data_IF_228936583021
#
_entry.id   IF_228936583021
#
_cell.length_a   1.000
_cell.length_b   1.000
_cell.length_c   1.000
_cell.angle_alpha   90.00
_cell.angle_beta   90.00
_cell.angle_gamma   90.00
#
_symmetry.space_group_name_H-M   'P 1'
#
loop_
_entity.id
_entity.type
_entity.pdbx_description
1 polymer ?
#
# COMPACT_ATOMS: atom_id res chain seq x y z
N UNK A 1 29.05 -25.79 22.66
CA UNK A 1 27.61 -26.01 22.64
C UNK A 1 27.42 -25.30 23.54
N UNK A 2 26.26 -24.03 23.72
CA UNK A 2 25.73 -23.62 24.91
C UNK A 2 24.25 -24.03 25.17
N UNK A 3 24.03 -25.03 25.97
CA UNK A 3 22.91 -25.54 26.87
C UNK A 3 21.86 -24.59 27.37
N UNK A 4 21.52 -24.07 26.31
CA UNK A 4 20.29 -22.83 26.59
C UNK A 4 19.27 -23.35 27.50
N UNK A 5 19.08 -23.09 29.00
CA UNK A 5 17.99 -23.95 30.32
C UNK A 5 16.98 -23.14 29.35
N UNK A 6 15.58 -24.40 29.10
CA UNK A 6 14.46 -23.93 28.62
C UNK A 6 13.62 -23.58 29.92
N UNK A 7 13.76 -22.04 30.17
CA UNK A 7 12.79 -21.22 31.17
C UNK A 7 11.37 -21.59 30.86
N UNK A 8 10.69 -21.68 29.85
CA UNK A 8 9.64 -22.22 29.29
C UNK A 8 8.95 -19.94 29.48
N UNK A 9 9.81 -19.37 28.76
CA UNK A 9 10.43 -17.90 28.50
C UNK A 9 10.04 -17.18 29.87
N UNK A 10 9.75 -17.97 30.90
CA UNK A 10 10.41 -17.12 32.60
C UNK A 10 11.59 -16.44 32.37
N UNK A 11 11.53 -15.33 33.21
CA UNK A 11 13.01 -15.01 33.66
C UNK A 11 13.46 -15.18 34.68
N UNK A 12 15.07 -16.00 34.78
CA UNK A 12 15.49 -16.37 36.30
C UNK A 12 15.31 -15.29 37.03
N UNK A 13 14.34 -16.03 38.33
CA UNK A 13 14.62 -15.10 39.74
C UNK A 13 16.20 -16.64 40.62
N UNK A 14 16.38 -14.83 41.23
CA UNK A 14 17.68 -15.44 42.01
C UNK A 14 17.05 -15.88 42.99
N UNK A 15 16.02 -16.27 43.72
CA UNK A 15 15.22 -16.81 45.06
C UNK A 15 14.91 -18.01 44.75
N UNK A 16 14.88 -19.04 43.55
CA UNK A 16 14.31 -20.17 43.33
C UNK A 16 15.06 -21.03 44.67
N UNK A 17 14.35 -22.16 45.31
CA UNK A 17 14.51 -23.22 45.92
C UNK A 17 15.64 -24.02 46.18
N UNK A 18 16.19 -24.35 44.58
CA UNK A 18 17.30 -25.08 44.36
C UNK A 18 18.30 -24.16 43.98
N UNK A 19 18.46 -23.31 44.70
CA UNK A 19 19.95 -22.22 44.77
C UNK A 19 20.60 -22.75 46.36
N UNK A 20 21.58 -22.97 46.40
CA UNK A 20 22.46 -22.98 47.59
C UNK A 20 23.12 -21.89 47.54
N UNK A 21 23.68 -21.66 48.89
CA UNK A 21 24.04 -20.27 49.49
C UNK A 21 25.69 -20.27 48.66
N UNK A 22 26.18 -19.09 48.55
CA UNK A 22 27.05 -18.57 47.95
C UNK A 22 28.55 -18.86 48.81
N UNK A 23 28.55 -19.93 49.73
CA UNK A 23 29.34 -20.62 50.30
C UNK A 23 29.23 -22.13 50.75
N UNK A 24 27.86 -22.47 49.93
CA UNK A 24 27.25 -24.12 50.07
C UNK A 24 29.06 -24.90 49.16
N UNK A 25 29.11 -26.09 49.91
CA UNK A 25 30.19 -27.35 49.54
C UNK A 25 31.64 -26.48 49.77
N UNK A 26 32.20 -26.54 51.03
CA UNK A 26 33.42 -25.99 51.75
C UNK A 26 34.35 -27.38 51.61
N UNK A 27 35.38 -27.06 51.11
CA UNK A 27 36.66 -27.46 51.42
C UNK A 27 37.66 -26.73 52.42
N UNK A 28 37.36 -26.85 53.74
CA UNK A 28 38.38 -25.90 54.54
C UNK A 28 38.81 -24.38 54.37
N UNK A 29 38.23 -23.67 53.17
CA UNK A 29 38.68 -21.97 52.35
C UNK A 29 37.02 -21.45 52.73
N UNK A 30 37.22 -19.97 52.91
CA UNK A 30 36.02 -19.36 52.72
C UNK A 30 36.55 -18.50 51.59
N UNK A 31 35.90 -19.28 50.27
CA UNK A 31 36.09 -19.17 48.71
C UNK A 31 34.66 -18.99 48.40
N UNK A 32 34.17 -18.14 48.05
CA UNK A 32 33.01 -17.91 46.94
C UNK A 32 32.63 -18.38 45.78
N UNK A 33 31.75 -19.31 45.67
CA UNK A 33 31.80 -20.44 44.73
C UNK A 33 30.68 -20.13 43.55
N UNK A 34 29.71 -19.34 43.81
CA UNK A 34 29.03 -18.89 43.21
C UNK A 34 28.32 -17.33 43.07
N UNK A 35 28.27 -16.65 42.29
CA UNK A 35 28.30 -15.49 41.97
C UNK A 35 27.27 -15.23 40.72
N UNK A 36 26.41 -14.03 41.53
CA UNK A 36 25.33 -14.07 40.54
C UNK A 36 25.56 -13.25 39.83
N UNK A 37 24.74 -13.14 38.59
CA UNK A 37 25.33 -12.07 37.38
C UNK A 37 24.60 -10.76 37.91
N UNK A 38 23.57 -10.08 38.52
CA UNK A 38 23.64 -9.39 39.32
C UNK A 38 24.05 -9.38 40.50
N UNK A 39 24.89 -8.22 41.03
CA UNK A 39 25.71 -8.03 42.06
C UNK A 39 24.72 -7.98 43.36
N UNK A 40 23.99 -7.14 43.13
CA UNK A 40 22.54 -7.10 44.40
C UNK A 40 21.67 -8.14 44.76
N UNK A 41 21.56 -9.43 44.12
CA UNK A 41 21.11 -10.56 44.05
C UNK A 41 21.27 -11.10 45.17
N UNK A 42 20.26 -11.50 46.25
CA UNK A 42 20.86 -12.22 47.21
C UNK A 42 20.33 -13.80 46.85
N UNK A 43 21.53 -14.64 46.48
CA UNK A 43 21.22 -16.57 46.30
C UNK A 43 21.58 -17.01 47.47
N UNK A 44 20.46 -17.81 47.61
CA UNK A 44 20.87 -19.03 49.02
C UNK A 44 19.90 -19.74 49.08
N UNK A 45 19.66 -21.26 50.27
CA UNK A 45 18.76 -21.90 50.45
C UNK A 45 17.29 -20.98 50.81
N UNK A 46 16.56 -21.55 50.32
CA UNK A 46 15.26 -20.78 50.91
C UNK A 46 14.41 -22.19 51.78
N UNK A 47 13.24 -22.12 52.17
CA UNK A 47 12.27 -22.61 52.98
C UNK A 47 11.07 -22.88 52.02
N UNK A 48 10.88 -22.38 51.26
CA UNK A 48 9.71 -22.25 50.12
C UNK A 48 9.77 -22.26 48.91
N UNK A 49 9.03 -22.71 47.91
CA UNK A 49 8.91 -22.23 46.60
C UNK A 49 8.69 -20.26 46.11
N UNK A 50 9.65 -19.97 44.91
CA UNK A 50 9.71 -18.61 44.71
C UNK A 50 7.89 -17.94 43.96
N UNK A 51 8.02 -17.18 43.35
CA UNK A 51 6.97 -16.93 42.55
C UNK A 51 7.39 -17.45 41.04
N UNK A 52 8.41 -17.69 40.78
CA UNK A 52 9.16 -17.50 39.79
C UNK A 52 9.33 -19.44 39.75
N UNK A 53 9.41 -19.97 40.81
CA UNK A 53 9.73 -21.45 40.58
C UNK A 53 8.12 -22.10 40.63
N UNK A 54 7.09 -21.76 41.40
CA UNK A 54 5.49 -21.84 41.85
C UNK A 54 5.38 -21.52 39.62
N UNK A 55 5.46 -20.65 38.62
CA UNK A 55 5.14 -20.29 37.88
C UNK A 55 5.78 -21.27 37.16
N UNK A 56 6.87 -21.30 36.62
CA UNK A 56 8.10 -22.12 36.11
C UNK A 56 7.19 -23.79 36.56
N UNK A 57 6.83 -24.48 37.77
CA UNK A 57 6.18 -25.87 38.09
C UNK A 57 4.85 -25.70 37.62
N UNK A 58 3.99 -24.65 37.67
CA UNK A 58 3.02 -24.71 37.05
C UNK A 58 2.96 -24.85 35.72
N UNK A 59 3.88 -23.96 34.52
CA UNK A 59 3.70 -24.39 33.31
C UNK A 59 4.47 -25.79 32.95
N UNK A 60 5.41 -26.28 33.40
CA UNK A 60 5.58 -27.55 33.18
C UNK A 60 5.14 -28.39 33.28
N UNK A 61 4.19 -28.69 34.97
CA UNK A 61 3.45 -29.93 35.20
C UNK A 61 1.29 -29.65 34.61
N UNK A 62 1.31 -28.53 34.04
CA UNK A 62 -0.09 -28.18 33.70
C UNK A 62 -1.04 -27.62 34.30
N UNK A 63 -0.50 -27.22 35.78
CA UNK A 63 -1.50 -27.36 37.31
C UNK A 63 -2.64 -26.21 36.66
N UNK A 64 -3.54 -26.46 36.97
CA UNK A 64 -4.85 -26.33 36.29
C UNK A 64 -4.65 -23.99 37.53
N UNK A 65 -4.98 -23.85 36.58
CA UNK A 65 -5.31 -22.15 36.99
C UNK A 65 -5.71 -21.43 38.43
N UNK A 66 -5.02 -21.23 39.00
CA UNK A 66 -5.55 -20.85 40.01
C UNK A 66 -7.06 -19.75 39.74
N UNK A 67 -7.79 -19.46 40.53
CA UNK A 67 -9.27 -18.68 40.50
C UNK A 67 -8.54 -17.14 40.60
N UNK A 68 -8.63 -16.32 39.75
CA UNK A 68 -8.31 -15.02 39.43
C UNK A 68 -6.95 -14.81 38.72
N UNK A 69 -6.71 -15.64 38.16
CA UNK A 69 -5.42 -15.63 37.04
C UNK A 69 -5.64 -14.90 35.76
N UNK A 70 -4.71 -14.36 35.82
CA UNK A 70 -4.42 -13.89 34.29
C UNK A 70 -3.87 -15.06 33.62
N UNK A 71 -4.42 -15.18 32.29
CA UNK A 71 -4.13 -16.68 31.26
C UNK A 71 -3.65 -16.34 30.20
N UNK A 72 -2.24 -16.60 29.86
CA UNK A 72 -1.26 -16.19 28.36
C UNK A 72 -1.05 -18.37 27.93
N UNK A 73 -1.21 -18.35 26.30
CA UNK A 73 -0.61 -19.25 26.02
C UNK A 73 -1.46 -20.15 25.01
N UNK A 74 -1.24 -20.56 24.12
CA UNK A 74 -2.06 -21.38 22.82
C UNK A 74 -2.77 -22.62 23.60
N UNK A 75 -2.47 -23.26 24.93
CA UNK A 75 -3.60 -24.01 25.30
C UNK A 75 -3.72 -23.87 27.24
N UNK A 76 -4.18 -24.23 27.38
CA UNK A 76 -4.89 -24.32 29.04
C UNK A 76 -6.05 -25.52 29.88
N UNK A 77 -5.94 -25.77 31.05
CA UNK A 77 -7.06 -26.25 31.61
C UNK A 77 -7.26 -25.33 32.42
N UNK A 78 -8.39 -25.03 33.04
CA UNK A 78 -9.42 -24.13 34.23
C UNK A 78 -10.03 -24.83 34.78
N UNK A 79 -10.18 -24.61 35.98
CA UNK A 79 -10.96 -25.65 37.14
C UNK A 79 -11.63 -24.45 37.58
N UNK A 80 -12.98 -25.18 38.42
CA UNK A 80 -13.31 -24.56 39.37
C UNK A 80 -12.36 -24.83 40.85
N UNK A 81 -12.69 -24.02 41.96
CA UNK A 81 -11.79 -24.22 43.23
C UNK A 81 -12.24 -25.47 43.63
N UNK A 82 -10.68 -25.93 44.04
CA UNK A 82 -11.32 -27.15 44.28
C UNK A 82 -11.40 -28.84 43.78
N UNK A 83 -11.41 -28.10 42.55
CA UNK A 83 -11.64 -29.70 41.36
C UNK A 83 -10.57 -30.47 41.52
N UNK A 84 -10.93 -31.84 41.57
CA UNK A 84 -12.66 -32.58 41.72
C UNK A 84 -13.37 -32.75 42.63
N UNK A 85 -12.92 -32.25 43.54
CA UNK A 85 -14.04 -31.77 45.04
C UNK A 85 -14.88 -30.39 45.03
N UNK A 86 -15.49 -30.43 45.55
CA UNK A 86 -16.75 -29.58 45.32
C UNK A 86 -16.11 -27.65 45.60
N UNK A 87 -16.83 -27.21 44.56
CA UNK A 87 -16.22 -25.58 45.11
C UNK A 87 -16.42 -25.57 46.17
N UNK A 88 -16.05 -24.18 46.99
CA UNK A 88 -16.53 -23.37 48.14
C UNK A 88 -17.78 -22.55 47.45
N UNK A 89 -18.67 -22.35 48.87
CA UNK A 89 -19.36 -21.29 48.77
C UNK A 89 -18.81 -19.92 48.78
N UNK A 90 -19.87 -18.92 48.16
CA UNK A 90 -19.61 -17.36 48.26
C UNK A 90 -18.02 -17.06 47.20
N UNK A 91 -17.71 -18.05 46.09
CA UNK A 91 -16.95 -17.39 45.25
C UNK A 91 -16.81 -16.88 44.02
N UNK A 92 -16.15 -15.94 43.72
CA UNK A 92 -15.93 -15.40 42.66
C UNK A 92 -14.51 -15.11 42.06
N UNK A 93 -14.28 -16.14 41.25
CA UNK A 93 -13.10 -15.85 39.99
C UNK A 93 -13.52 -15.49 38.83
N UNK A 94 -12.23 -14.81 38.18
CA UNK A 94 -12.58 -14.50 36.80
C UNK A 94 -10.78 -14.50 36.33
N UNK A 95 -11.38 -15.12 34.85
CA UNK A 95 -10.02 -15.96 34.29
C UNK A 95 -9.92 -14.79 32.84
N UNK A 96 -8.96 -14.22 32.70
CA UNK A 96 -8.65 -13.25 31.11
C UNK A 96 -7.52 -14.36 30.68
N UNK A 97 -8.37 -14.59 29.31
CA UNK A 97 -7.50 -15.75 28.67
C UNK A 97 -7.15 -14.57 27.07
N UNK A 98 -5.65 -14.74 27.22
CA UNK A 98 -5.27 -14.27 25.47
C UNK A 98 -4.33 -15.15 25.11
N UNK A 99 -4.96 -15.95 24.21
CA UNK A 99 -3.60 -16.35 22.42
C UNK A 99 -2.83 -15.45 21.92
N UNK A 100 -1.88 -15.84 21.01
CA UNK A 100 -1.17 -14.85 20.34
C UNK A 100 -2.34 -14.35 18.95
N UNK A 101 -1.96 -12.95 18.91
CA UNK A 101 -2.34 -12.52 17.68
C UNK A 101 -2.88 -12.89 16.43
N UNK A 102 -3.95 -13.49 15.73
CA UNK A 102 -3.98 -13.79 14.47
C UNK A 102 -4.94 -15.48 15.04
N UNK A 103 -5.11 -16.10 16.16
CA UNK A 103 -5.68 -16.86 17.03
C UNK A 103 -7.38 -16.66 17.28
N UNK A 104 -8.16 -17.10 17.24
CA UNK A 104 -9.54 -17.28 18.33
C UNK A 104 -9.38 -18.50 19.48
N UNK A 105 -9.56 -18.48 20.57
CA UNK A 105 -9.97 -19.24 21.70
C UNK A 105 -11.03 -19.91 21.39
N UNK A 106 -10.91 -21.25 21.62
CA UNK A 106 -12.18 -22.50 21.82
C UNK A 106 -12.09 -23.01 23.03
N UNK A 107 -12.94 -23.02 23.85
CA UNK A 107 -13.18 -23.28 25.30
C UNK A 107 -14.38 -24.77 25.41
N UNK A 108 -13.76 -25.83 25.56
CA UNK A 108 -14.75 -27.55 25.66
C UNK A 108 -14.63 -27.55 27.35
N UNK A 109 -15.24 -27.84 27.70
CA UNK A 109 -15.99 -28.53 29.34
C UNK A 109 -15.50 -30.19 28.80
N UNK A 110 -14.95 -30.32 30.07
CA UNK A 110 -14.61 -31.52 30.31
C UNK A 110 -15.28 -32.49 31.36
N UNK A 111 -15.67 -31.76 32.25
CA UNK A 111 -16.78 -32.13 33.30
C UNK A 111 -17.69 -30.54 33.43
N UNK A 112 -19.25 -30.76 33.92
CA UNK A 112 -19.91 -29.84 34.59
C UNK A 112 -21.01 -29.78 35.52
N UNK A 113 -21.04 -29.55 36.66
CA UNK A 113 -21.89 -29.68 37.77
C UNK A 113 -21.63 -28.09 38.83
N UNK A 114 -23.19 -27.97 38.98
CA UNK A 114 -23.35 -26.52 39.31
C UNK A 114 -24.94 -26.35 39.30
N UNK A 115 -25.05 -25.65 40.98
CA UNK A 115 -26.21 -25.55 41.38
C UNK A 115 -26.64 -24.46 40.40
N UNK A 116 -28.27 -25.20 39.99
CA UNK A 116 -28.82 -24.07 39.46
C UNK A 116 -29.73 -24.87 37.61
N UNK A 117 -30.51 -24.02 37.17
CA UNK A 117 -31.25 -24.89 36.30
C UNK A 117 -31.74 -23.89 35.14
N UNK A 118 -32.36 -23.06 34.48
CA UNK A 118 -32.64 -22.52 33.77
C UNK A 118 -32.61 -21.07 33.56
N UNK A 119 -32.49 -20.52 35.05
CA UNK A 119 -32.42 -19.16 35.12
C UNK A 119 -30.67 -18.83 35.57
N UNK A 120 -30.33 -19.84 35.90
CA UNK A 120 -28.89 -19.74 36.51
C UNK A 120 -28.47 -18.27 37.49
N UNK A 121 -29.30 -17.89 38.53
CA UNK A 121 -29.60 -17.38 39.22
C UNK A 121 -28.52 -17.29 40.58
N UNK A 122 -28.39 -19.04 40.83
CA UNK A 122 -27.68 -19.36 42.13
C UNK A 122 -26.43 -19.26 41.42
N UNK A 123 -25.95 -20.19 41.31
CA UNK A 123 -24.27 -20.85 40.86
C UNK A 123 -24.30 -20.68 38.96
N UNK A 124 -23.01 -20.06 38.50
CA UNK A 124 -22.73 -19.84 37.31
C UNK A 124 -21.94 -19.58 36.34
N UNK A 125 -21.37 -19.84 35.81
CA UNK A 125 -20.33 -19.40 34.46
C UNK A 125 -20.69 -18.71 33.47
N UNK A 126 -19.89 -17.75 33.09
CA UNK A 126 -20.37 -16.54 32.25
C UNK A 126 -18.76 -16.24 31.28
N UNK A 127 -19.37 -16.55 29.60
CA UNK A 127 -18.15 -16.24 29.49
C UNK A 127 -18.02 -15.20 28.54
N UNK A 128 -17.51 -14.47 28.01
CA UNK A 128 -17.40 -12.76 27.28
C UNK A 128 -16.35 -13.23 26.29
N UNK A 129 -17.15 -12.48 25.20
CA UNK A 129 -16.23 -12.51 23.72
C UNK A 129 -14.71 -10.75 23.74
N UNK A 130 -14.04 -10.99 24.83
CA UNK A 130 -13.24 -10.16 24.62
C UNK A 130 -12.36 -9.94 25.77
N UNK A 131 -11.69 -9.15 26.20
CA UNK A 131 -10.72 -8.96 27.47
C UNK A 131 -11.44 -8.63 28.67
N UNK A 132 -12.43 -8.10 28.97
CA UNK A 132 -13.35 -8.00 29.97
C UNK A 132 -14.92 -8.59 30.34
N UNK A 133 -15.45 -8.33 31.18
CA UNK A 133 -16.75 -8.38 31.36
C UNK A 133 -17.57 -7.54 30.96
N UNK A 134 -17.05 -6.31 30.86
CA UNK A 134 -18.08 -5.38 30.10
C UNK A 134 -17.91 -5.80 28.84
N UNK A 135 -17.08 -6.99 27.77
CA UNK A 135 -17.92 -7.13 26.32
C UNK A 135 -19.05 -7.89 26.21
N UNK A 136 -18.69 -8.63 24.52
CA UNK A 136 -20.29 -8.96 24.63
C UNK A 136 -20.22 -10.84 25.09
N UNK A 137 -21.36 -11.02 26.04
CA UNK A 137 -21.73 -12.33 26.81
C UNK A 137 -21.91 -13.32 25.76
N UNK A 138 -21.45 -14.39 25.67
CA UNK A 138 -21.34 -15.46 24.88
C UNK A 138 -22.31 -16.40 25.63
N UNK A 139 -22.49 -16.73 26.58
CA UNK A 139 -23.18 -17.55 27.08
C UNK A 139 -22.73 -17.54 28.49
N UNK A 140 -24.28 -17.79 29.50
CA UNK A 140 -24.68 -18.44 31.00
C UNK A 140 -24.77 -19.57 30.80
N UNK A 141 -24.24 -20.09 31.70
CA UNK A 141 -24.43 -21.92 32.01
C UNK A 141 -23.71 -22.20 33.65
N UNK A 142 -25.17 -22.77 34.25
CA UNK A 142 -25.33 -23.76 35.06
C UNK A 142 -26.05 -25.29 34.96
N UNK A 143 -26.08 -25.63 36.39
CA UNK A 143 -26.75 -26.88 36.20
C UNK A 143 -25.60 -27.87 36.09
N UNK A 144 -26.61 -29.44 35.30
CA UNK A 144 -25.23 -30.67 35.23
C UNK A 144 -25.20 -31.36 34.11
N UNK A 145 -25.73 -30.23 33.17
CA UNK A 145 -25.92 -30.70 31.19
C UNK A 145 -23.95 -30.19 30.69
N UNK A 146 -23.35 -30.91 30.51
CA UNK A 146 -22.15 -30.59 29.52
C UNK A 146 -22.19 -29.57 28.66
N UNK A 147 -21.89 -28.57 28.84
CA UNK A 147 -21.99 -27.08 27.88
C UNK A 147 -21.20 -27.47 26.26
N UNK A 148 -22.01 -27.25 25.05
CA UNK A 148 -21.20 -26.98 23.95
C UNK A 148 -20.13 -25.99 24.31
N UNK A 149 -19.17 -26.37 23.30
CA UNK A 149 -17.94 -25.71 22.80
C UNK A 149 -18.35 -24.40 22.47
N UNK A 150 -17.15 -23.52 23.13
CA UNK A 150 -17.95 -22.18 23.04
C UNK A 150 -16.35 -21.47 22.20
N UNK A 151 -16.82 -20.62 21.39
CA UNK A 151 -15.48 -19.81 20.48
C UNK A 151 -15.57 -18.20 20.60
N UNK A 152 -14.48 -17.63 20.89
CA UNK A 152 -13.92 -16.38 20.18
C UNK A 152 -14.12 -15.99 19.50
N UNK A 153 -14.50 -14.47 19.25
CA UNK A 153 -13.94 -13.73 18.03
C UNK A 153 -12.70 -12.97 17.69
N UNK A 154 -12.29 -13.07 18.32
CA UNK A 154 -10.67 -12.67 19.05
C UNK A 154 -9.60 -12.82 19.53
N UNK A 155 -8.78 -12.62 20.00
CA UNK A 155 -7.73 -13.43 20.79
C UNK A 155 -7.63 -13.53 22.05
N UNK A 156 -8.80 -12.61 22.27
CA UNK A 156 -9.17 -12.51 24.29
C UNK A 156 -10.44 -13.01 24.46
N UNK A 157 -10.45 -13.89 25.50
CA UNK A 157 -12.12 -14.69 26.39
C UNK A 157 -11.48 -14.29 27.13
N UNK A 158 -13.27 -13.67 28.18
CA UNK A 158 -13.11 -14.21 29.81
C UNK A 158 -13.93 -14.76 29.93
N UNK A 159 -13.78 -15.60 31.48
CA UNK A 159 -14.39 -16.29 32.37
C UNK A 159 -14.59 -15.68 33.49
N UNK A 160 -15.82 -16.13 34.04
CA UNK A 160 -16.47 -15.59 35.23
C UNK A 160 -17.27 -17.07 35.69
N UNK A 161 -16.60 -17.26 36.96
CA UNK A 161 -17.49 -18.88 37.87
C UNK A 161 -17.97 -17.42 39.29
N UNK A 162 -19.35 -17.81 39.30
CA UNK A 162 -20.10 -17.40 40.84
C UNK A 162 -21.03 -18.06 41.34
N UNK A 163 -20.46 -18.44 42.73
CA UNK A 163 -20.91 -19.43 43.79
C UNK A 163 -22.13 -18.79 44.64
N UNK A 164 -23.28 -19.06 44.91
CA UNK A 164 -23.64 -18.46 46.20
C UNK A 164 -23.28 -19.36 47.60
N UNK A 165 -23.85 -19.15 48.63
CA UNK A 165 -24.18 -19.38 49.88
C UNK A 165 -24.29 -20.43 50.64
N UNK A 166 -25.56 -21.27 49.42
CA UNK A 166 -25.51 -22.71 49.48
C UNK A 166 -25.59 -23.65 48.51
N UNK A 167 -25.26 -25.06 48.49
CA UNK A 167 -25.20 -26.24 47.49
C UNK A 167 -24.14 -26.10 46.77
N UNK A 168 -23.18 -27.07 47.54
CA UNK A 168 -21.87 -26.96 46.52
C UNK A 168 -21.85 -28.41 46.00
N UNK A 169 -21.79 -28.20 44.34
CA UNK A 169 -21.80 -29.34 43.67
C UNK A 169 -20.07 -29.75 43.12
N UNK A 170 -20.12 -30.46 42.28
CA UNK A 170 -18.49 -31.01 41.96
C UNK A 170 -18.10 -30.04 40.76
N UNK A 171 -18.42 -28.61 40.49
CA UNK A 171 -17.80 -28.06 39.77
C UNK A 171 -17.32 -28.27 37.96
N UNK A 172 -16.33 -27.56 38.04
CA UNK A 172 -16.14 -27.71 36.11
C UNK A 172 -14.60 -27.54 36.25
N UNK A 173 -14.50 -28.76 34.71
CA UNK A 173 -12.84 -28.39 34.05
C UNK A 173 -13.37 -28.28 32.52
N UNK A 174 -12.36 -27.05 32.54
CA UNK A 174 -12.86 -27.03 30.97
C UNK A 174 -11.36 -26.61 30.45
N UNK A 175 -10.71 -27.07 28.99
CA UNK A 175 -9.96 -26.74 28.20
C UNK A 175 -9.82 -25.60 27.26
N UNK A 176 -8.87 -24.42 27.52
CA UNK A 176 -9.28 -23.62 26.12
C UNK A 176 -7.94 -24.12 24.97
N UNK A 177 -8.16 -23.66 23.87
CA UNK A 177 -7.05 -23.97 22.74
C UNK A 177 -7.15 -22.87 21.65
N UNK A 178 -5.92 -22.21 21.50
CA UNK A 178 -6.06 -21.53 20.36
C UNK A 178 -6.31 -22.61 19.02
N UNK A 179 -7.24 -22.24 18.45
CA UNK A 179 -7.26 -22.11 17.08
C UNK A 179 -6.64 -21.36 16.52
N UNK A 180 -5.89 -21.34 14.76
CA UNK A 180 -6.15 -20.22 13.86
C UNK A 180 -7.67 -19.76 13.72
N UNK A 181 -7.38 -18.11 13.62
CA UNK A 181 -9.04 -18.18 13.35
C UNK A 181 -9.20 -18.65 11.81
N UNK A 182 -10.05 -19.74 11.98
CA UNK A 182 -10.90 -20.41 10.89
C UNK A 182 -11.43 -19.10 10.65
N UNK A 183 -11.34 -18.39 9.38
CA UNK A 183 -12.38 -18.06 8.24
C UNK A 183 -11.86 -19.76 7.19
N UNK A 184 -13.16 -20.01 7.40
CA UNK A 184 -13.04 -20.97 5.95
C UNK A 184 -12.95 -20.10 4.69
N UNK A 185 -11.37 -19.97 4.01
CA UNK A 185 -10.96 -18.81 3.23
C UNK A 185 -10.18 -19.64 2.47
N UNK A 186 -10.51 -20.26 1.89
CA UNK A 186 -10.20 -20.98 0.13
C UNK A 186 -10.62 -19.99 -0.82
N UNK A 187 -9.89 -19.79 -1.83
CA UNK A 187 -10.13 -18.72 -2.75
C UNK A 187 -11.61 -19.45 -3.21
N UNK A 188 -12.29 -20.35 -3.41
CA UNK A 188 -13.12 -20.72 -3.80
C UNK A 188 -14.20 -19.77 -3.05
N UNK A 189 -14.43 -19.62 -1.61
CA UNK A 189 -15.27 -18.55 -0.93
C UNK A 189 -14.89 -17.48 -1.58
N UNK A 190 -16.21 -16.38 -1.48
CA UNK A 190 -15.99 -15.18 -2.39
C UNK A 190 -15.92 -14.28 -1.10
N UNK A 191 -16.06 -14.63 0.14
CA UNK A 191 -16.02 -13.36 1.31
C UNK A 191 -14.59 -13.59 1.61
N UNK A 192 -13.49 -14.44 1.05
CA UNK A 192 -12.29 -13.88 1.15
C UNK A 192 -11.68 -12.32 1.04
N UNK A 193 -10.67 -12.27 2.28
CA UNK A 193 -10.36 -10.87 2.43
C UNK A 193 -8.97 -10.71 1.79
N UNK A 194 -8.84 -11.00 0.63
CA UNK A 194 -7.88 -10.20 -0.63
C UNK A 194 -8.33 -9.19 -1.24
N UNK A 195 -7.76 -8.19 -1.69
CA UNK A 195 -8.23 -7.06 -2.43
C UNK A 195 -8.11 -7.70 -4.51
N UNK A 196 -7.41 -8.49 -4.38
CA UNK A 196 -7.18 -8.46 -6.01
C UNK A 196 -7.25 -10.32 -6.06
N UNK A 197 -5.99 -10.81 -5.94
CA UNK A 197 -5.87 -12.23 -6.48
C UNK A 197 -5.75 -13.20 -4.98
N UNK A 198 -5.96 -14.36 -5.15
CA UNK A 198 -6.09 -15.51 -4.02
C UNK A 198 -5.39 -16.48 -4.32
N UNK A 199 -4.73 -17.09 -3.65
CA UNK A 199 -3.89 -18.43 -3.69
C UNK A 199 -4.26 -19.34 -2.78
N UNK A 200 -4.63 -19.91 -3.06
CA UNK A 200 -4.55 -21.75 -2.07
C UNK A 200 -3.39 -22.27 -1.88
N UNK A 201 -2.91 -22.40 -0.09
CA UNK A 201 -1.57 -22.90 0.11
C UNK A 201 -2.29 -24.45 1.05
N UNK A 202 -1.00 -25.12 0.85
CA UNK A 202 -1.29 -26.32 2.21
C UNK A 202 -2.13 -25.97 3.55
N UNK A 203 -2.40 -24.85 3.91
CA UNK A 203 -2.50 -24.64 5.60
C UNK A 203 -2.95 -23.38 5.71
N UNK A 204 -3.75 -22.36 4.32
CA UNK A 204 -3.92 -21.05 4.51
C UNK A 204 -4.32 -20.61 3.11
N UNK A 205 -4.47 -19.13 3.10
CA UNK A 205 -4.52 -18.73 1.61
C UNK A 205 -4.12 -17.37 1.69
N UNK A 206 -2.85 -17.54 0.82
CA UNK A 206 -2.13 -15.88 0.33
C UNK A 206 -2.83 -14.57 -0.44
N UNK A 207 -2.79 -13.64 -0.39
CA UNK A 207 -3.13 -12.26 -1.38
C UNK A 207 -2.22 -12.59 -2.15
N UNK A 208 -2.46 -12.19 -3.70
CA UNK A 208 -1.51 -11.65 -4.51
C UNK A 208 -1.85 -10.73 -4.94
N UNK A 209 -1.48 -9.67 -5.86
CA UNK A 209 -1.84 -8.66 -6.83
C UNK A 209 -1.37 -8.89 -7.97
N UNK A 210 -2.68 -8.03 -9.35
CA UNK A 210 -2.24 -8.18 -10.44
C UNK A 210 -0.92 -7.40 -10.71
N UNK A 211 -0.57 -7.44 -11.85
CA UNK A 211 0.45 -6.87 -12.78
C UNK A 211 0.08 -5.01 -12.60
N UNK A 212 1.34 -4.69 -12.04
CA UNK A 212 1.22 -2.87 -11.67
C UNK A 212 0.75 -2.78 -10.49
N UNK A 213 0.45 -3.59 -9.16
CA UNK A 213 0.44 -3.67 -7.77
C UNK A 213 1.36 -4.01 -7.10
N UNK A 214 1.33 -3.93 -5.65
CA UNK A 214 1.87 -4.16 -4.70
C UNK A 214 1.41 -4.51 -3.14
N UNK A 215 1.63 -5.95 -2.86
CA UNK A 215 1.16 -6.22 -1.77
C UNK A 215 1.43 -5.25 -0.76
N UNK A 216 0.48 -4.85 0.42
CA UNK A 216 0.39 -4.08 1.43
C UNK A 216 1.21 -5.10 2.39
N UNK A 217 1.56 -4.38 3.35
CA UNK A 217 2.04 -5.04 4.66
C UNK A 217 0.90 -5.50 5.86
N UNK A 218 -0.32 -5.13 5.59
CA UNK A 218 -1.45 -5.74 5.79
C UNK A 218 -1.33 -7.18 5.39
N UNK A 219 -0.98 -7.67 4.28
CA UNK A 219 -1.30 -9.08 3.34
C UNK A 219 -2.16 -8.87 2.67
N UNK A 220 -2.75 -7.89 2.76
CA UNK A 220 -4.19 -8.09 1.83
C UNK A 220 -4.71 -7.40 0.90
N UNK A 221 -4.17 -6.08 1.12
CA UNK A 221 -4.37 -4.70 0.20
C UNK A 221 -3.25 -4.99 -0.83
N UNK A 222 -3.69 -4.47 -2.32
CA UNK A 222 -3.03 -4.03 -3.30
C UNK A 222 -3.13 -2.61 -3.40
N UNK A 223 -1.94 -1.59 -3.43
CA UNK A 223 -1.47 -0.18 -3.88
C UNK A 223 -0.75 -0.32 -5.10
N UNK A 224 -1.38 0.20 -6.14
CA UNK A 224 -1.27 1.02 -7.24
C UNK A 224 0.31 1.10 -7.62
N UNK A 225 1.35 0.53 -8.32
CA UNK A 225 2.52 0.33 -8.20
C UNK A 225 2.05 2.22 -9.55
N UNK A 226 2.03 3.20 -9.04
CA UNK A 226 2.26 4.32 -10.33
C UNK A 226 3.77 4.12 -10.73
N UNK A 227 3.88 3.74 -11.90
CA UNK A 227 5.44 3.41 -12.04
C UNK A 227 6.25 4.89 -12.79
N UNK A 228 6.80 5.54 -11.80
CA UNK A 228 7.34 7.12 -11.49
C UNK A 228 8.13 6.96 -12.59
N UNK A 229 8.57 6.39 -13.54
CA UNK A 229 8.90 6.78 -14.61
C UNK A 229 8.63 5.52 -15.82
N UNK A 230 8.21 6.31 -17.40
CA UNK A 230 7.16 5.64 -17.94
C UNK A 230 8.61 5.73 -19.46
N UNK A 231 9.31 4.58 -19.34
CA UNK A 231 10.60 4.73 -20.68
C UNK A 231 9.91 3.66 -22.01
N UNK A 232 10.23 4.39 -23.02
CA UNK A 232 10.07 3.39 -24.32
C UNK A 232 9.28 4.17 -24.91
N UNK A 233 8.96 4.13 -26.31
CA UNK A 233 8.20 4.39 -27.95
C UNK A 233 6.62 4.53 -27.84
N UNK A 234 6.36 3.62 -26.93
CA UNK A 234 5.01 3.78 -26.45
C UNK A 234 4.67 3.51 -25.27
N UNK A 235 3.14 3.86 -24.63
CA UNK A 235 2.96 3.02 -23.60
C UNK A 235 1.73 3.67 -23.16
N UNK A 236 0.66 3.33 -22.14
CA UNK A 236 -0.27 3.01 -21.68
C UNK A 236 -0.75 3.53 -19.67
N UNK A 237 -0.86 4.95 -19.70
CA UNK A 237 -0.69 5.44 -17.88
C UNK A 237 -2.55 4.77 -17.90
N UNK A 238 -2.64 4.14 -16.98
CA UNK A 238 -3.65 3.71 -16.54
C UNK A 238 -4.40 4.23 -15.31
N UNK A 239 -5.37 4.66 -14.70
CA UNK A 239 -5.57 5.06 -13.81
C UNK A 239 -5.99 4.05 -12.66
N UNK A 240 -5.27 4.24 -11.69
CA UNK A 240 -5.57 3.18 -10.40
C UNK A 240 -6.94 3.02 -10.27
N UNK A 241 -7.35 1.87 -10.10
CA UNK A 241 -9.00 1.28 -10.48
C UNK A 241 -9.41 1.31 -8.91
N UNK A 242 -8.69 1.49 -7.94
CA UNK A 242 -9.34 1.75 -6.66
C UNK A 242 -7.97 1.75 -5.15
N UNK A 243 -8.44 2.10 -4.19
CA UNK A 243 -7.84 2.31 -2.80
C UNK A 243 -6.85 3.82 -2.53
N UNK A 244 -7.32 4.05 -1.37
CA UNK A 244 -6.87 5.14 -0.62
C UNK A 244 -5.88 6.15 -0.62
N UNK A 245 -5.87 7.38 -1.43
CA UNK A 245 -5.19 8.53 -1.02
C UNK A 245 -4.06 8.23 -1.44
N UNK A 246 -3.73 7.97 -2.71
CA UNK A 246 -2.65 8.10 -3.06
C UNK A 246 -2.31 9.00 -4.68
N UNK A 247 -1.55 10.23 -4.35
CA UNK A 247 -0.68 10.96 -5.63
C UNK A 247 -0.12 9.72 -6.50
N UNK A 248 -0.65 9.51 -8.05
CA UNK A 248 0.05 8.98 -8.85
C UNK A 248 1.00 10.15 -9.32
N UNK A 249 1.81 9.74 -9.44
CA UNK A 249 3.30 10.81 -10.53
C UNK A 249 3.92 9.57 -11.90
N UNK A 250 3.63 10.01 -12.94
CA UNK A 250 4.17 9.50 -14.21
C UNK A 250 5.28 10.68 -14.83
N UNK A 251 6.62 10.31 -15.12
CA UNK A 251 7.02 11.22 -15.45
C UNK A 251 8.00 10.87 -16.76
N UNK A 252 7.68 11.29 -17.75
CA UNK A 252 7.98 11.08 -19.14
C UNK A 252 9.08 11.71 -19.42
N UNK A 253 10.04 11.11 -19.65
CA UNK A 253 11.86 11.75 -19.98
C UNK A 253 12.08 11.22 -21.00
N UNK A 254 12.89 12.28 -21.58
CA UNK A 254 13.44 12.10 -23.05
C UNK A 254 14.78 10.83 -23.34
N UNK A 255 14.41 10.36 -24.00
CA UNK A 255 15.41 8.99 -24.13
C UNK A 255 16.66 9.52 -25.24
N UNK A 256 16.21 10.11 -26.37
CA UNK A 256 17.08 10.30 -27.47
C UNK A 256 17.40 11.68 -27.48
N UNK A 257 18.25 12.59 -28.52
CA UNK A 257 17.94 14.32 -28.42
C UNK A 257 16.98 14.64 -29.49
N UNK A 258 16.34 15.53 -28.92
CA UNK A 258 15.31 15.97 -30.06
C UNK A 258 13.38 14.95 -30.29
N UNK A 259 13.28 14.72 -28.95
CA UNK A 259 12.22 13.57 -29.15
C UNK A 259 10.65 14.70 -28.34
N UNK A 260 9.62 14.53 -29.16
CA UNK A 260 8.70 15.20 -28.68
C UNK A 260 7.67 14.44 -28.08
N UNK A 261 6.66 14.49 -27.04
CA UNK A 261 5.97 13.65 -26.87
C UNK A 261 4.30 14.13 -26.89
N UNK A 262 3.41 13.06 -27.32
CA UNK A 262 1.93 13.20 -27.48
C UNK A 262 1.09 12.61 -26.42
N UNK A 263 0.32 13.15 -25.72
CA UNK A 263 -0.33 12.50 -24.70
C UNK A 263 -1.76 12.29 -25.02
N UNK A 264 -2.34 11.25 -25.53
CA UNK A 264 -3.50 11.33 -25.87
C UNK A 264 -4.49 10.42 -24.77
N UNK A 265 -5.99 11.18 -24.25
CA UNK A 265 -6.53 10.67 -23.62
C UNK A 265 -7.99 9.96 -24.37
N UNK A 266 -8.18 8.67 -24.27
CA UNK A 266 -8.90 7.56 -24.87
C UNK A 266 -10.30 7.63 -23.74
N UNK A 267 -9.99 7.51 -22.87
CA UNK A 267 -11.60 7.30 -21.51
C UNK A 267 -11.24 8.42 -20.82
N UNK A 268 -12.15 9.20 -19.80
CA UNK A 268 -11.75 10.10 -18.74
C UNK A 268 -13.19 10.61 -18.01
N UNK A 269 -13.63 9.91 -17.05
CA UNK A 269 -14.46 9.96 -15.77
C UNK A 269 -14.15 10.60 -14.88
N UNK A 270 -13.78 12.12 -14.09
CA UNK A 270 -13.37 12.32 -13.18
C UNK A 270 -14.52 13.09 -12.32
N UNK A 271 -14.72 12.56 -11.39
CA UNK A 271 -16.04 13.21 -10.52
C UNK A 271 -15.73 14.59 -10.01
N UNK A 272 -16.95 15.52 -9.95
CA UNK A 272 -16.17 17.10 -9.59
C UNK A 272 -16.08 17.99 -10.93
N UNK A 273 -17.01 18.93 -11.26
CA UNK A 273 -16.28 19.95 -12.14
C UNK A 273 -15.15 20.59 -11.68
N UNK A 274 -15.24 20.83 -10.38
CA UNK A 274 -14.65 21.49 -9.68
C UNK A 274 -12.75 21.56 -9.80
N UNK A 275 -11.81 20.43 -10.26
CA UNK A 275 -11.33 19.46 -10.18
C UNK A 275 -10.41 20.13 -8.72
N UNK A 276 -10.95 19.85 -7.60
CA UNK A 276 -10.31 20.13 -6.39
C UNK A 276 -10.08 18.48 -6.05
N UNK A 277 -10.78 17.44 -6.05
CA UNK A 277 -10.50 16.30 -5.67
C UNK A 277 -9.68 15.08 -6.54
N UNK A 278 -10.86 14.86 -7.29
CA UNK A 278 -10.37 13.93 -8.36
C UNK A 278 -9.51 14.63 -9.75
N UNK A 279 -8.70 15.08 -10.37
CA UNK A 279 -7.77 15.85 -11.39
C UNK A 279 -6.68 14.74 -11.92
N UNK A 280 -6.75 15.29 -12.95
CA UNK A 280 -5.28 15.15 -14.04
C UNK A 280 -4.55 16.43 -14.14
N UNK A 281 -3.58 16.92 -12.95
CA UNK A 281 -2.98 17.55 -13.50
C UNK A 281 -1.82 17.23 -14.72
N UNK A 282 -1.59 18.21 -15.58
CA UNK A 282 -0.47 17.90 -16.76
C UNK A 282 0.51 19.06 -16.59
N UNK A 283 2.07 19.08 -15.94
CA UNK A 283 3.03 19.60 -16.74
C UNK A 283 3.42 19.36 -17.88
N UNK A 284 3.78 20.41 -18.55
CA UNK A 284 4.53 20.37 -19.98
C UNK A 284 5.13 21.47 -20.42
N UNK A 285 6.38 21.42 -21.30
CA UNK A 285 7.34 22.19 -22.11
C UNK A 285 7.04 22.40 -23.20
N UNK A 286 6.87 23.80 -23.58
CA UNK A 286 6.63 24.11 -24.99
C UNK A 286 7.73 24.59 -26.10
N UNK A 287 7.93 24.47 -27.05
CA UNK A 287 9.25 25.14 -27.85
C UNK A 287 9.84 26.21 -27.58
N UNK A 288 9.41 27.25 -27.38
CA UNK A 288 9.48 28.57 -26.23
C UNK A 288 10.04 28.65 -25.08
N UNK A 289 10.24 27.00 -24.40
CA UNK A 289 10.80 27.13 -22.96
C UNK A 289 9.70 27.28 -22.16
N UNK A 290 8.42 27.54 -22.37
CA UNK A 290 7.43 27.84 -21.51
C UNK A 290 6.98 26.50 -20.68
N UNK A 291 6.91 26.58 -20.01
CA UNK A 291 6.05 25.31 -19.07
C UNK A 291 4.42 25.86 -18.69
N UNK A 292 3.64 24.99 -19.22
CA UNK A 292 2.47 24.91 -18.72
C UNK A 292 1.76 23.73 -17.79
N UNK A 293 1.15 24.32 -17.11
CA UNK A 293 0.38 23.35 -15.56
C UNK A 293 -1.46 23.65 -15.52
N UNK A 294 -1.93 22.28 -15.91
CA UNK A 294 -3.00 22.81 -16.68
C UNK A 294 -3.78 21.34 -15.61
N UNK A 295 -4.88 21.64 -14.96
CA UNK A 295 -5.71 20.66 -14.66
C UNK A 295 -6.87 19.70 -15.30
N UNK A 296 -7.56 19.05 -15.45
CA UNK A 296 -8.43 18.23 -16.01
C UNK A 296 -8.96 17.64 -14.95
N UNK A 297 -10.72 17.66 -15.54
CA UNK A 297 -11.48 16.69 -14.44
C UNK A 297 -12.67 17.11 -15.61
N UNK A 298 -13.98 16.11 -14.91
CA UNK A 298 -15.12 15.67 -15.29
C UNK A 298 -15.03 14.73 -16.39
N UNK A 299 -16.27 15.06 -17.44
CA UNK A 299 -16.29 13.27 -18.35
C UNK A 299 -16.13 14.00 -19.80
N UNK A 300 -15.10 15.43 -20.00
CA UNK A 300 -15.25 15.81 -21.40
C UNK A 300 -13.59 15.06 -21.65
N UNK A 301 -13.33 14.49 -22.46
CA UNK A 301 -12.13 13.76 -22.83
C UNK A 301 -11.21 15.41 -23.39
N UNK A 302 -9.61 15.54 -22.85
CA UNK A 302 -8.81 16.31 -22.42
C UNK A 302 -8.08 16.53 -23.96
N UNK A 303 -8.41 17.89 -24.80
CA UNK A 303 -7.37 17.79 -25.52
C UNK A 303 -5.90 17.10 -26.24
N UNK A 304 -5.83 16.38 -26.98
CA UNK A 304 -3.94 15.77 -27.24
C UNK A 304 -2.95 16.99 -26.68
N UNK A 305 -2.04 16.53 -25.66
CA UNK A 305 -1.19 17.14 -25.11
C UNK A 305 0.21 17.04 -26.35
N UNK A 306 1.18 18.22 -26.60
CA UNK A 306 2.14 17.91 -26.75
C UNK A 306 3.32 18.78 -25.66
N UNK A 307 4.24 17.66 -25.59
CA UNK A 307 5.30 18.33 -25.33
C UNK A 307 6.41 18.15 -25.48
N UNK A 308 7.82 19.21 -25.51
CA UNK A 308 9.21 19.30 -26.44
C UNK A 308 10.21 18.65 -25.74
N UNK A 309 10.34 18.43 -23.94
CA UNK A 309 11.07 18.11 -23.45
C UNK A 309 10.90 17.40 -22.09
N UNK A 310 10.08 17.86 -21.28
CA UNK A 310 9.68 16.89 -20.33
C UNK A 310 8.30 17.01 -19.97
N UNK A 311 6.95 15.57 -19.74
CA UNK A 311 5.78 15.42 -19.56
C UNK A 311 5.96 14.56 -18.51
N UNK A 312 5.04 15.46 -17.46
CA UNK A 312 4.56 15.15 -15.61
C UNK A 312 3.12 15.38 -16.18
N UNK A 313 2.65 13.77 -15.78
CA UNK A 313 1.10 13.81 -15.21
C UNK A 313 1.25 12.97 -13.80
N UNK A 314 0.29 13.63 -13.23
CA UNK A 314 0.02 13.75 -11.99
C UNK A 314 -1.33 13.65 -11.53
N UNK A 315 -1.97 12.45 -10.83
CA UNK A 315 -3.48 12.02 -10.93
C UNK A 315 -3.44 12.23 -9.11
N UNK A 316 -4.35 12.96 -9.06
CA UNK A 316 -4.79 13.40 -7.48
C UNK A 316 -5.78 12.46 -7.23
N UNK A 317 -5.75 11.65 -6.17
CA UNK A 317 -7.14 10.65 -6.24
C UNK A 317 -7.53 11.47 -5.02
N UNK A 318 -8.87 11.88 -4.68
CA UNK A 318 -9.48 12.43 -3.20
C UNK A 318 -10.11 11.24 -2.45
N UNK A 319 -10.62 11.37 -1.51
CA UNK A 319 -11.19 10.48 -0.58
C UNK A 319 -12.61 9.78 -0.89
N UNK A 320 -13.22 10.58 -2.15
CA UNK A 320 -14.74 9.58 -2.48
C UNK A 320 -14.58 8.40 -2.73
N UNK A 321 -14.86 7.12 -2.22
CA UNK A 321 -15.18 6.07 -2.50
C UNK A 321 -15.98 5.66 -3.90
N UNK A 322 -16.08 6.48 -4.78
CA UNK A 322 -16.82 5.97 -5.98
C UNK A 322 -15.52 5.91 -7.23
N UNK A 323 -15.68 5.02 -7.92
CA UNK A 323 -15.00 4.46 -9.17
C UNK A 323 -14.48 6.01 -10.07
N UNK A 324 -13.41 6.50 -10.17
CA UNK A 324 -12.80 7.83 -11.15
C UNK A 324 -12.13 6.70 -11.84
N UNK A 325 -12.04 6.84 -13.35
CA UNK A 325 -10.69 6.57 -14.28
C UNK A 325 -10.63 7.11 -15.25
N UNK A 326 -9.09 7.01 -16.53
CA UNK A 326 -8.94 7.56 -17.28
C UNK A 326 -8.26 6.30 -17.88
N UNK A 327 -7.73 6.80 -19.16
CA UNK A 327 -6.96 5.98 -19.87
C UNK A 327 -6.36 6.94 -20.69
N UNK A 328 -4.97 7.18 -20.92
CA UNK A 328 -4.41 7.59 -21.78
C UNK A 328 -3.10 6.84 -22.34
N UNK A 329 -2.77 7.65 -23.39
CA UNK A 329 -1.86 6.62 -24.65
C UNK A 329 -0.96 7.73 -25.04
N UNK A 330 0.55 7.21 -24.45
CA UNK A 330 1.79 8.59 -25.09
C UNK A 330 2.39 7.69 -26.28
N UNK A 331 3.16 8.37 -26.90
CA UNK A 331 4.07 7.95 -27.92
C UNK A 331 5.39 8.78 -28.19
N UNK A 332 6.24 8.78 -28.27
CA UNK A 332 7.33 9.41 -28.87
C UNK A 332 7.10 10.29 -30.46
N UNK A 333 7.06 11.39 -30.86
CA UNK A 333 7.30 11.88 -32.46
C UNK A 333 8.94 12.40 -32.46
N UNK A 334 9.22 11.89 -33.43
CA UNK A 334 10.93 12.85 -33.45
C UNK A 334 10.53 14.09 -33.78
N UNK A 335 11.08 15.09 -33.46
CA UNK A 335 10.88 16.20 -33.77
C UNK A 335 11.90 16.81 -34.81
N UNK A 336 11.18 16.73 -36.46
CA UNK A 336 11.93 16.90 -37.65
C UNK A 336 12.43 17.87 -37.43
N UNK A 337 12.05 19.08 -37.15
CA UNK A 337 12.25 20.44 -37.33
C UNK A 337 13.39 20.78 -36.16
N UNK A 338 13.91 20.21 -35.19
CA UNK A 338 14.91 20.74 -34.19
C UNK A 338 16.36 19.95 -34.90
N UNK A 339 16.52 19.10 -35.39
CA UNK A 339 17.66 18.45 -36.72
C UNK A 339 17.46 19.34 -38.04
N UNK A 340 18.67 20.12 -38.29
CA UNK A 340 19.20 20.80 -39.59
C UNK A 340 17.77 21.69 -39.74
N UNK A 341 16.63 22.08 -38.56
CA UNK A 341 15.65 22.97 -38.93
C UNK A 341 14.61 22.36 -40.29
N UNK A 342 14.72 20.99 -39.96
CA UNK A 342 13.48 20.08 -40.51
C UNK A 342 14.35 19.83 -42.49
N UNK A 343 15.29 20.55 -42.49
CA UNK A 343 15.85 20.87 -44.06
C UNK A 343 15.27 22.24 -44.51
N UNK A 344 14.12 23.18 -43.79
CA UNK A 344 13.85 24.02 -44.45
C UNK A 344 14.84 25.50 -44.10
N UNK A 345 14.78 25.95 -45.17
CA UNK A 345 15.25 27.13 -46.01
C UNK A 345 15.39 28.24 -44.37
N UNK A 346 14.06 28.55 -44.07
CA UNK A 346 13.65 29.41 -43.11
C UNK A 346 13.00 28.99 -41.84
N UNK A 347 11.73 28.73 -42.05
CA UNK A 347 11.39 28.41 -40.57
C UNK A 347 10.05 27.34 -40.78
N UNK A 348 10.83 25.98 -40.16
CA UNK A 348 9.80 24.77 -39.99
C UNK A 348 8.90 24.84 -38.98
N UNK A 349 7.90 24.56 -39.58
CA UNK A 349 6.38 24.07 -38.38
C UNK A 349 6.15 23.11 -38.31
N UNK A 350 6.33 22.58 -37.37
CA UNK A 350 5.49 21.09 -36.73
C UNK A 350 4.21 21.14 -37.25
N UNK A 351 3.85 20.20 -37.30
CA UNK A 351 2.16 19.96 -37.60
C UNK A 351 2.41 18.43 -37.17
N UNK A 352 0.52 17.98 -37.20
CA UNK A 352 0.26 16.59 -36.51
C UNK A 352 1.00 15.65 -37.17
N UNK A 353 1.65 14.65 -36.90
CA UNK A 353 2.72 13.52 -37.94
C UNK A 353 3.22 13.88 -38.87
N UNK A 354 4.13 15.34 -38.89
CA UNK A 354 4.48 15.67 -40.15
C UNK A 354 4.59 17.24 -39.94
N UNK A 355 5.90 17.97 -41.16
CA UNK A 355 6.68 19.36 -40.61
C UNK A 355 5.95 20.13 -41.51
N UNK A 356 6.24 21.09 -41.90
CA UNK A 356 6.01 22.24 -43.64
C UNK A 356 7.10 23.30 -43.04
N UNK A 357 7.71 23.72 -43.98
CA UNK A 357 8.29 24.45 -44.41
C UNK A 357 7.65 26.04 -44.60
N UNK A 358 7.69 27.38 -44.19
CA UNK A 358 7.32 28.48 -44.65
C UNK A 358 8.35 29.51 -44.79
N UNK A 359 8.49 30.45 -45.62
CA UNK A 359 9.13 31.51 -45.99
C UNK A 359 8.89 32.78 -45.41
N UNK A 360 9.87 33.78 -45.58
CA UNK A 360 10.13 35.02 -44.98
C UNK A 360 8.96 35.55 -46.02
N UNK A 361 8.42 36.49 -45.90
CA UNK A 361 6.88 37.21 -46.26
C UNK A 361 7.94 38.06 -47.21
N UNK A 362 6.97 37.81 -48.83
CA UNK A 362 7.86 38.08 -50.05
C UNK A 362 8.16 36.30 -50.38
N UNK A 363 8.29 35.96 -50.08
CA UNK A 363 8.80 34.45 -50.55
C UNK A 363 8.40 33.44 -50.72
N UNK A 364 7.76 32.54 -51.57
CA UNK A 364 7.06 31.42 -51.45
C UNK A 364 7.45 29.60 -51.81
N UNK A 365 7.06 28.81 -50.92
CA UNK A 365 8.23 27.85 -51.17
C UNK A 365 8.35 26.99 -52.23
N UNK A 366 9.21 26.62 -52.80
CA UNK A 366 9.62 25.88 -53.80
C UNK A 366 10.44 24.25 -53.52
N UNK A 367 10.41 22.98 -53.97
CA UNK A 367 10.69 22.03 -53.62
C UNK A 367 10.34 21.39 -52.40
N UNK A 368 9.23 21.98 -51.82
CA UNK A 368 8.49 22.16 -50.19
C UNK A 368 9.93 22.27 -49.21
N UNK A 369 10.63 22.53 -49.16
CA UNK A 369 11.73 23.43 -48.20
C UNK A 369 12.72 24.15 -48.42
N UNK A 370 12.85 24.59 -49.45
CA UNK A 370 13.47 26.15 -50.31
C UNK A 370 12.50 27.26 -50.44
N UNK A 371 13.01 28.67 -50.54
CA UNK A 371 12.52 29.92 -50.44
C UNK A 371 12.49 30.20 -51.94
N UNK A 372 11.82 30.91 -52.45
CA UNK A 372 12.00 31.80 -53.84
C UNK A 372 11.19 33.10 -53.67
N UNK A 373 11.52 34.23 -54.59
CA UNK A 373 10.83 35.16 -54.15
C UNK A 373 9.36 34.87 -55.24
N UNK A 374 8.57 35.32 -54.55
CA UNK A 374 7.28 36.02 -55.30
C UNK A 374 7.77 36.81 -56.61
N UNK A 375 7.43 36.38 -57.86
CA UNK A 375 6.73 37.07 -58.85
C UNK A 375 8.23 37.46 -59.64
N UNK A 376 9.44 36.31 -59.98
CA UNK A 376 9.97 36.58 -61.31
C UNK A 376 9.38 35.37 -62.35
N UNK A 377 8.91 36.23 -63.36
CA UNK A 377 8.69 34.97 -64.71
C UNK A 377 9.60 34.42 -65.13
N UNK A 378 9.80 33.03 -65.30
CA UNK A 378 10.76 32.18 -66.39
C UNK A 378 11.12 33.28 -67.37
N UNK A 379 12.59 33.32 -67.35
CA UNK A 379 13.49 33.91 -68.89
C UNK A 379 12.77 33.11 -69.72
N UNK A 380 11.76 33.40 -70.65
CA UNK A 380 11.50 32.94 -71.87
C UNK A 380 12.94 32.92 -72.94
N UNK A 381 13.29 32.30 -73.63
CA UNK A 381 14.53 32.03 -74.36
C UNK A 381 14.36 33.05 -75.55
N UNK A 382 13.72 34.09 -75.61
CA UNK A 382 13.69 34.81 -77.16
C UNK A 382 13.70 36.15 -76.67
N UNK A 383 15.28 36.83 -76.31
CA UNK A 383 15.44 38.29 -76.41
C UNK A 383 16.16 39.18 -75.00
N UNK A 384 17.56 38.36 -74.69
CA UNK A 384 18.57 38.46 -74.24
C UNK A 384 19.86 38.30 -74.81
N UNK A 385 20.78 39.23 -74.98
CA UNK A 385 22.22 38.59 -75.36
C UNK A 385 23.19 39.04 -74.10
N UNK A 386 23.25 38.13 -73.16
CA UNK A 386 24.49 37.93 -72.02
C UNK A 386 23.98 37.38 -70.80
N UNK A 387 25.13 36.73 -70.69
CA UNK A 387 26.02 35.52 -69.73
C UNK A 387 25.39 35.46 -68.56
N UNK A 388 24.75 34.72 -68.20
CA UNK A 388 24.31 34.55 -66.55
C UNK A 388 25.40 33.91 -65.31
N UNK A 389 26.29 34.54 -64.66
CA UNK A 389 27.07 34.22 -63.84
C UNK A 389 26.56 34.23 -62.66
N UNK A 390 26.58 33.38 -61.95
CA UNK A 390 26.11 32.87 -60.37
C UNK A 390 27.23 33.61 -59.80
N UNK A 391 27.18 34.94 -59.05
CA UNK A 391 27.65 35.27 -58.06
C UNK A 391 27.23 36.61 -57.21
N UNK A 392 26.73 36.96 -56.46
CA UNK A 392 26.59 38.42 -55.33
C UNK A 392 25.62 38.49 -56.61
N UNK A 393 24.38 38.94 -56.02
CA UNK A 393 23.09 39.39 -56.40
C UNK A 393 22.40 40.68 -55.26
N UNK A 394 23.59 41.47 -55.53
CA UNK A 394 23.03 42.97 -55.41
C UNK A 394 22.27 43.73 -56.48
N UNK A 395 21.32 44.69 -56.12
CA UNK A 395 20.60 44.80 -57.57
C UNK A 395 20.32 46.28 -57.37
N UNK A 396 21.28 46.80 -57.37
CA UNK A 396 20.54 48.77 -57.89
C UNK A 396 19.71 48.53 -59.40
N UNK A 397 18.54 48.85 -59.36
CA UNK A 397 18.29 49.59 -60.36
C UNK A 397 18.11 51.11 -60.61
N UNK A 398 19.29 51.53 -61.19
CA UNK A 398 19.81 52.85 -61.57
C UNK A 398 18.52 52.87 -62.91
N UNK A 399 17.36 53.89 -62.86
CA UNK A 399 16.77 54.76 -63.74
C UNK A 399 17.39 55.59 -64.29
N UNK A 400 17.44 55.22 -65.79
CA UNK A 400 18.17 56.16 -66.77
C UNK A 400 16.86 56.42 -67.49
N UNK A 401 16.38 57.38 -66.79
CA UNK A 401 15.69 58.91 -67.32
C UNK A 401 16.16 58.83 -68.73
N UNK A 402 16.07 58.66 -69.62
CA UNK A 402 15.79 59.55 -70.82
C UNK A 402 15.98 58.88 -72.15
N UNK A 403 15.07 58.49 -72.65
CA UNK A 403 14.46 57.98 -74.16
C UNK A 403 12.98 58.07 -74.34
N UNK A 404 12.11 58.23 -73.21
CA UNK A 404 10.29 58.56 -73.85
C UNK A 404 10.28 59.44 -73.76
N UNK A 405 10.82 60.63 -74.01
CA UNK A 405 10.63 62.08 -74.55
C UNK A 405 11.20 62.52 -76.09
N UNK A 406 11.11 61.79 -77.14
CA UNK A 406 10.98 62.48 -78.21
C UNK A 406 10.06 61.39 -79.63
N UNK A 407 8.65 61.49 -78.76
CA UNK A 407 7.11 61.13 -80.26
C UNK A 407 6.23 62.00 -79.86
N UNK A 408 5.95 62.97 -78.90
CA UNK A 408 4.70 64.04 -79.23
C UNK A 408 5.47 65.46 -79.08
N UNK A 409 5.50 66.11 -80.24
CA UNK A 409 6.27 67.70 -79.70
C UNK A 409 6.60 67.46 -81.37
N UNK A 410 5.88 67.67 -82.49
CA UNK A 410 6.10 68.51 -84.13
C UNK A 410 4.87 68.79 -84.81
N UNK A 411 3.89 69.41 -84.06
CA UNK A 411 2.94 69.92 -84.95
C UNK A 411 3.35 71.72 -84.12
N UNK A 412 3.83 72.58 -84.23
CA UNK A 412 3.71 74.33 -84.43
C UNK A 412 5.20 74.83 -84.80
N UNK A 413 5.51 75.10 -86.09
CA UNK A 413 5.87 75.67 -87.32
C UNK A 413 7.42 75.09 -87.32
#
# INVERSE_FOLDING_TARGET
MSWQVDSLEEPYDYDSIMHSSQWTYRNGEWIERVRPKDPNAKIGQREKLSEGDIKQTNKLYRCPLICGSQVRGTFGTITSPNYPQAYSANTRCLWEITVPVGSTITLSFTSFNLEGYVQCDADYVKIFNGPSKNEALLITLCGRDLPKTVSSTSNTMTMEFVSDSSVQEGGFSATFQAAPAVQDRNCQNTEHWCQQECKDTELSIECACRRDFELQPDGKSCKVLCRMLLTGVTGEPLSPVESSSSQCVWKLVQTQRNQVFRLTFTEFDLIKENCQDNSVRVVRRLENNKTIDKRYCGKTLPPTIISYDELTLVFDMGSSGQPTHFRANYRYEDNECATNNGDCEYRCYKTPGTYHCKCKKGFELYEKSKCRQRGFAKCLPESCIFTCLSELKLFHCFLIVTQYARKLSNTLW
#
